data_IF_719794345079
#
_entry.id   IF_719794345079
#
_cell.length_a   1.000
_cell.length_b   1.000
_cell.length_c   1.000
_cell.angle_alpha   90.00
_cell.angle_beta   90.00
_cell.angle_gamma   90.00
#
_symmetry.space_group_name_H-M   'P 1'
#
loop_
_entity.id
_entity.type
_entity.pdbx_description
1 polymer ?
#
# COMPACT_ATOMS: atom_id res chain seq x y z
N UNK A 1 -44.80 16.01 27.29
CA UNK A 1 -42.83 16.30 28.05
C UNK A 1 -42.89 18.09 27.83
N UNK A 2 -42.19 18.07 28.99
CA UNK A 2 -41.34 19.73 29.77
C UNK A 2 -40.13 20.18 28.45
N UNK A 3 -40.07 21.36 28.50
CA UNK A 3 -38.88 21.70 27.98
C UNK A 3 -37.90 21.89 28.92
N UNK A 4 -38.21 21.41 30.87
CA UNK A 4 -37.37 21.10 31.12
C UNK A 4 -36.98 19.76 31.47
N UNK A 5 -37.29 18.74 31.17
CA UNK A 5 -37.02 17.17 30.58
C UNK A 5 -36.38 17.16 29.66
N UNK A 6 -36.79 17.80 28.22
CA UNK A 6 -35.26 17.85 27.75
C UNK A 6 -34.01 18.60 28.19
N UNK A 7 -34.53 19.22 28.67
CA UNK A 7 -33.00 20.12 28.92
C UNK A 7 -32.38 19.19 29.92
N UNK A 8 -32.78 18.50 30.80
CA UNK A 8 -32.06 17.64 31.83
C UNK A 8 -31.45 16.19 31.03
N UNK A 9 -32.36 16.13 30.15
CA UNK A 9 -31.88 14.59 29.02
C UNK A 9 -30.69 15.34 28.28
N UNK A 10 -30.48 16.83 27.69
CA UNK A 10 -29.65 17.25 27.13
C UNK A 10 -28.14 17.52 28.37
N UNK A 11 -28.83 17.66 29.59
CA UNK A 11 -27.23 18.14 30.20
C UNK A 11 -27.08 16.43 30.85
N UNK A 12 -27.60 15.37 31.39
CA UNK A 12 -27.37 14.04 31.60
C UNK A 12 -26.06 13.25 30.03
N UNK A 13 -26.78 13.37 29.25
CA UNK A 13 -26.08 13.26 27.47
C UNK A 13 -24.37 13.84 27.59
N UNK A 14 -24.36 15.11 28.27
CA UNK A 14 -23.07 15.89 28.30
C UNK A 14 -22.68 15.01 29.34
N UNK A 15 -22.42 14.50 30.54
CA UNK A 15 -22.20 13.77 31.43
C UNK A 15 -21.83 12.24 30.95
N UNK A 16 -22.22 12.19 30.38
CA UNK A 16 -21.69 10.11 29.60
C UNK A 16 -20.51 10.34 29.34
N UNK A 17 -19.68 9.89 30.50
CA UNK A 17 -18.18 9.46 29.95
C UNK A 17 -18.74 8.66 28.38
N UNK A 18 -17.56 9.09 27.55
CA UNK A 18 -17.21 8.44 25.92
C UNK A 18 -17.59 6.98 26.56
N UNK A 19 -18.21 5.87 26.17
CA UNK A 19 -18.13 4.57 25.77
C UNK A 19 -16.39 4.24 25.28
N UNK A 20 -15.96 3.59 26.50
CA UNK A 20 -14.32 3.11 26.31
C UNK A 20 -14.68 2.79 25.00
N UNK A 21 -13.75 3.43 23.86
CA UNK A 21 -13.88 2.66 22.49
C UNK A 21 -13.21 4.06 21.42
N UNK A 22 -13.98 4.74 21.45
CA UNK A 22 -13.90 6.15 19.98
C UNK A 22 -12.81 7.01 21.17
N UNK A 23 -11.62 6.48 20.85
CA UNK A 23 -10.45 8.05 20.94
C UNK A 23 -10.99 8.77 19.52
N UNK A 24 -11.13 10.41 19.96
CA UNK A 24 -11.40 11.25 19.74
C UNK A 24 -9.66 11.20 18.28
N UNK A 25 -9.97 10.67 17.50
CA UNK A 25 -8.19 10.73 16.26
C UNK A 25 -8.21 12.64 16.81
N UNK A 26 -7.14 12.50 17.32
CA UNK A 26 -6.43 14.01 17.19
C UNK A 26 -6.55 14.69 15.75
N UNK A 27 -6.71 16.05 15.35
CA UNK A 27 -6.54 16.53 13.96
C UNK A 27 -5.14 16.18 13.46
N UNK A 28 -4.38 15.97 13.84
CA UNK A 28 -2.55 15.88 13.54
C UNK A 28 -3.02 13.98 12.79
N UNK A 29 -3.70 13.30 13.14
CA UNK A 29 -3.69 12.16 13.04
C UNK A 29 -4.43 12.01 11.85
N UNK A 30 -5.60 12.40 12.06
CA UNK A 30 -6.57 12.98 10.90
C UNK A 30 -5.70 13.37 9.53
N UNK A 31 -5.44 14.45 9.63
CA UNK A 31 -4.23 15.02 8.45
C UNK A 31 -3.31 13.91 7.90
N UNK A 32 -2.92 13.11 8.97
CA UNK A 32 -1.86 11.62 8.56
C UNK A 32 -2.54 11.05 7.64
N UNK A 33 -4.04 9.86 8.50
CA UNK A 33 -4.56 9.24 7.50
C UNK A 33 -4.65 9.91 5.97
N UNK A 34 -5.14 11.32 6.18
CA UNK A 34 -5.73 11.87 4.55
C UNK A 34 -4.40 11.87 3.88
N UNK A 35 -3.30 12.23 4.10
CA UNK A 35 -2.00 12.34 3.69
C UNK A 35 -1.42 10.54 2.86
N UNK A 36 -1.73 9.95 4.23
CA UNK A 36 -1.27 8.31 3.55
C UNK A 36 -2.45 8.00 2.34
N UNK A 37 -4.19 8.39 2.39
CA UNK A 37 -4.70 7.87 1.25
C UNK A 37 -4.60 8.77 0.63
N UNK A 38 -3.99 10.02 0.27
CA UNK A 38 -4.04 10.56 -1.31
C UNK A 38 -2.59 9.58 -1.60
N UNK A 39 -1.67 9.05 -1.24
CA UNK A 39 -0.70 8.75 -1.29
C UNK A 39 -0.92 7.49 -1.66
N UNK A 40 -1.81 6.76 -0.98
CA UNK A 40 -2.56 5.21 -1.85
C UNK A 40 -3.05 5.26 -3.28
N UNK A 41 -3.73 6.46 -3.42
CA UNK A 41 -4.82 6.46 -4.75
C UNK A 41 -3.92 6.94 -5.62
N UNK A 42 -2.73 7.92 -5.30
CA UNK A 42 -1.50 8.02 -6.23
C UNK A 42 -0.12 6.83 -6.44
N UNK A 43 -0.10 5.78 -6.21
CA UNK A 43 0.27 4.33 -5.72
C UNK A 43 -0.46 4.14 -6.86
N UNK A 44 -1.58 3.81 -6.22
CA UNK A 44 -2.84 2.55 -7.44
C UNK A 44 -3.06 3.44 -9.13
N UNK A 45 -3.03 4.74 -8.99
CA UNK A 45 -3.32 5.02 -10.12
C UNK A 45 -1.95 4.94 -11.10
N UNK A 46 -0.68 5.12 -10.61
CA UNK A 46 0.32 4.70 -11.15
C UNK A 46 0.58 3.15 -11.81
N UNK A 47 0.65 2.36 -10.44
CA UNK A 47 0.85 0.88 -11.03
C UNK A 47 -0.27 0.25 -11.79
N UNK A 48 -1.43 0.82 -11.57
CA UNK A 48 -2.92 0.74 -12.94
C UNK A 48 -2.29 0.83 -14.20
N UNK A 49 -1.95 2.15 -14.05
CA UNK A 49 -1.43 2.98 -15.68
C UNK A 49 -0.08 1.65 -16.19
N UNK A 50 0.45 1.03 -15.39
CA UNK A 50 1.94 -0.02 -15.71
C UNK A 50 1.24 -1.38 -15.89
N UNK A 51 0.09 -1.87 -14.98
CA UNK A 51 -0.74 -3.08 -15.66
C UNK A 51 -1.57 -3.02 -17.29
N UNK A 52 -2.18 -1.84 -16.95
CA UNK A 52 -2.89 -1.68 -17.86
C UNK A 52 -2.36 -1.69 -20.08
N UNK A 53 -0.96 -1.05 -19.34
CA UNK A 53 -0.24 -0.85 -20.52
C UNK A 53 0.70 -2.32 -20.96
N UNK A 54 0.29 -3.10 -20.27
CA UNK A 54 1.13 -4.56 -20.25
C UNK A 54 0.05 -5.14 -21.14
N UNK A 55 0.43 -6.27 -22.12
CA UNK A 55 -0.60 -7.26 -23.07
C UNK A 55 -0.17 -8.65 -22.04
N UNK A 56 -1.96 -9.31 -22.25
CA UNK A 56 -1.94 -10.22 -21.69
C UNK A 56 -0.53 -11.02 -21.60
N UNK A 57 -0.06 -11.58 -22.23
CA UNK A 57 1.30 -12.33 -22.37
C UNK A 57 2.83 -12.12 -21.63
N UNK A 58 2.13 -10.80 -21.54
CA UNK A 58 3.41 -10.11 -20.21
C UNK A 58 2.66 -9.90 -18.55
N UNK A 59 1.71 -10.22 -18.50
CA UNK A 59 1.18 -10.64 -17.11
C UNK A 59 1.45 -11.55 -16.20
N UNK A 60 2.71 -11.84 -16.20
CA UNK A 60 3.62 -13.22 -15.85
C UNK A 60 4.60 -12.42 -14.00
N UNK A 61 4.15 -13.61 -13.85
CA UNK A 61 5.06 -13.07 -12.13
C UNK A 61 6.99 -13.12 -13.12
N UNK A 62 7.30 -12.21 -12.66
CA UNK A 62 8.73 -12.24 -13.11
C UNK A 62 9.80 -13.40 -12.33
N UNK A 63 9.71 -13.81 -11.47
CA UNK A 63 10.02 -14.83 -10.77
C UNK A 63 10.16 -16.12 -11.51
N UNK A 64 9.03 -16.20 -11.42
CA UNK A 64 8.33 -18.02 -11.73
C UNK A 64 7.90 -18.51 -13.10
N UNK A 65 7.58 -16.98 -14.19
CA UNK A 65 6.79 -16.71 -15.27
C UNK A 65 5.13 -17.35 -15.38
N UNK A 66 4.80 -17.70 -14.13
CA UNK A 66 3.49 -18.02 -14.42
C UNK A 66 2.88 -16.94 -14.55
N UNK A 67 1.19 -16.98 -14.71
CA UNK A 67 0.11 -15.90 -15.46
C UNK A 67 -0.10 -15.49 -13.88
N UNK A 68 0.06 -14.10 -14.34
CA UNK A 68 -1.28 -13.72 -12.90
C UNK A 68 -2.31 -13.36 -12.78
N UNK A 69 -3.02 -14.04 -14.27
CA UNK A 69 -4.74 -13.66 -14.29
C UNK A 69 -4.74 -12.52 -15.20
N UNK A 70 -6.21 -11.68 -15.41
CA UNK A 70 -6.43 -10.93 -16.30
C UNK A 70 -6.81 -9.55 -15.49
N UNK A 71 -6.90 -9.88 -13.87
CA UNK A 71 -7.02 -8.65 -13.41
C UNK A 71 -6.35 -8.05 -12.43
N UNK A 72 -5.52 -6.63 -12.33
CA UNK A 72 -4.83 -5.95 -11.83
C UNK A 72 -5.13 -6.42 -10.17
N UNK A 73 -4.09 -6.40 -9.81
CA UNK A 73 -4.57 -6.35 -8.10
C UNK A 73 -3.13 -5.84 -7.98
N UNK A 74 -3.12 -4.73 -6.88
CA UNK A 74 -2.20 -3.97 -6.55
C UNK A 74 -0.98 -4.77 -5.55
N UNK A 75 -1.60 -6.30 -4.97
CA UNK A 75 -0.73 -6.75 -4.84
C UNK A 75 0.16 -7.60 -5.22
N UNK A 76 0.51 -7.78 -6.27
CA UNK A 76 1.06 -8.03 -7.42
C UNK A 76 2.58 -7.30 -7.90
N UNK A 77 1.64 -5.98 -7.72
CA UNK A 77 3.53 -5.08 -7.77
C UNK A 77 4.10 -5.04 -6.75
N UNK A 78 5.62 -5.36 -6.54
CA UNK A 78 6.12 -5.42 -6.12
C UNK A 78 7.37 -4.31 -6.25
N UNK A 79 7.67 -3.68 -5.37
CA UNK A 79 9.02 -2.14 -5.33
C UNK A 79 10.30 -3.23 -5.31
N UNK A 80 10.92 -3.24 -6.55
CA UNK A 80 12.62 -3.31 -6.10
C UNK A 80 13.20 -3.39 -5.33
N UNK A 81 13.63 -1.92 -5.35
CA UNK A 81 14.22 -0.92 -3.94
C UNK A 81 13.24 -0.49 -3.97
N UNK A 82 12.39 -1.10 -2.16
CA UNK A 82 11.75 -0.63 -1.08
C UNK A 82 11.33 0.61 -1.06
N UNK A 83 9.92 1.56 -1.53
CA UNK A 83 9.51 2.90 -0.98
C UNK A 83 9.79 3.41 0.01
N UNK A 84 9.73 2.49 1.21
CA UNK A 84 10.63 3.18 2.33
C UNK A 84 12.27 3.52 2.29
N UNK A 85 12.79 2.72 1.60
CA UNK A 85 14.34 3.17 1.98
C UNK A 85 14.73 4.26 0.63
N UNK A 86 13.74 4.25 -0.85
CA UNK A 86 14.46 4.82 -1.67
C UNK A 86 13.05 5.59 -2.33
N UNK A 87 12.46 6.19 -1.43
CA UNK A 87 11.16 6.99 -2.02
C UNK A 87 11.27 7.43 -3.36
N UNK A 88 12.77 8.35 -3.66
CA UNK A 88 12.98 8.69 -4.81
C UNK A 88 12.48 8.02 -6.33
N UNK A 89 12.48 6.45 -5.55
CA UNK A 89 12.29 5.76 -7.14
C UNK A 89 11.06 4.70 -6.77
N UNK A 90 9.86 5.46 -6.42
CA UNK A 90 8.59 5.07 -5.83
C UNK A 90 7.80 4.59 -7.32
N UNK A 91 7.94 5.66 -8.16
CA UNK A 91 6.99 6.13 -9.30
C UNK A 91 8.28 5.92 -10.46
N UNK A 92 8.86 5.11 -10.34
CA UNK A 92 9.60 4.37 -11.06
C UNK A 92 9.58 3.05 -12.02
N UNK A 93 8.98 2.89 -13.62
CA UNK A 93 8.88 2.27 -14.13
C UNK A 93 9.64 0.80 -13.46
N UNK A 94 10.90 0.92 -13.92
CA UNK A 94 12.10 -0.17 -14.00
C UNK A 94 12.32 -0.76 -12.60
N UNK A 95 11.82 0.31 -11.21
CA UNK A 95 11.59 -0.10 -10.01
C UNK A 95 10.46 -1.33 -9.67
N UNK A 96 9.43 -1.17 -10.73
CA UNK A 96 7.97 -2.39 -10.45
C UNK A 96 8.50 -3.30 -11.21
N UNK A 97 8.30 -4.87 -10.21
CA UNK A 97 8.13 -6.09 -10.90
C UNK A 97 6.99 -6.25 -11.04
N UNK A 98 6.26 -7.39 -11.42
CA UNK A 98 4.83 -7.53 -11.30
C UNK A 98 5.01 -9.40 -10.78
N UNK A 99 4.45 -9.86 -9.73
CA UNK A 99 4.81 -11.27 -8.86
C UNK A 99 3.60 -11.43 -8.35
N UNK A 100 3.82 -12.53 -8.20
CA UNK A 100 2.54 -13.93 -7.50
C UNK A 100 2.85 -12.95 -6.08
N UNK A 101 1.39 -13.41 -5.63
CA UNK A 101 1.14 -13.38 -4.32
C UNK A 101 2.27 -14.31 -2.95
N UNK A 102 2.82 -15.14 -3.57
CA UNK A 102 3.44 -16.13 -3.09
C UNK A 102 4.70 -15.57 -2.71
N UNK A 103 5.09 -15.40 -4.45
CA UNK A 103 6.64 -14.76 -4.64
C UNK A 103 6.64 -13.53 -3.83
N UNK A 104 6.02 -12.34 -3.72
CA UNK A 104 5.57 -11.29 -2.96
C UNK A 104 6.00 -11.21 -1.45
N UNK A 105 5.34 -11.92 -1.08
CA UNK A 105 6.00 -12.78 0.57
C UNK A 105 6.80 -13.36 0.65
N UNK A 106 7.45 -14.44 -0.42
CA UNK A 106 8.71 -15.30 -0.30
C UNK A 106 10.05 -14.05 0.10
N UNK A 107 9.54 -12.75 -1.33
CA UNK A 107 10.39 -12.04 -1.19
C UNK A 107 10.84 -11.05 0.57
N UNK A 108 9.54 -10.44 1.10
CA UNK A 108 9.81 -10.21 2.06
C UNK A 108 10.08 -10.94 3.24
N UNK A 109 9.84 -12.35 3.34
CA UNK A 109 10.41 -13.94 4.27
C UNK A 109 11.54 -14.11 4.37
N UNK A 110 12.13 -14.11 3.05
CA UNK A 110 13.78 -14.24 2.67
C UNK A 110 13.87 -14.40 0.93
N UNK A 111 14.63 -13.70 1.14
CA UNK A 111 14.77 -12.71 -0.87
C UNK A 111 15.56 -14.48 -1.44
N UNK A 112 16.17 -15.42 -0.29
CA UNK A 112 17.13 -16.35 -1.14
C UNK A 112 16.09 -17.24 -2.00
N UNK A 113 14.51 -17.02 -1.43
CA UNK A 113 14.00 -17.94 -2.78
C UNK A 113 13.04 -17.53 -3.81
N UNK A 114 14.17 -16.22 -3.94
CA UNK A 114 13.37 -15.30 -4.86
C UNK A 114 14.82 -14.54 -5.95
N UNK A 115 15.52 -15.76 -6.88
CA UNK A 115 17.10 -15.76 -6.80
C UNK A 115 17.08 -14.24 -8.45
N UNK A 116 16.01 -13.99 -8.61
CA UNK A 116 15.61 -13.20 -9.98
C UNK A 116 15.08 -12.37 -9.81
N UNK A 117 14.89 -12.04 -8.46
CA UNK A 117 14.41 -10.75 -8.08
C UNK A 117 15.47 -10.52 -7.10
N UNK A 118 16.37 -10.80 -6.31
CA UNK A 118 17.35 -10.75 -5.63
C UNK A 118 18.72 -10.08 -6.74
N UNK A 119 19.06 -10.66 -7.44
CA UNK A 119 19.45 -10.50 -8.96
C UNK A 119 19.29 -8.94 -9.10
N UNK A 120 18.17 -8.99 -9.40
CA UNK A 120 17.74 -7.26 -10.07
C UNK A 120 18.27 -6.50 -8.97
N UNK A 121 17.50 -6.64 -7.72
CA UNK A 121 17.97 -5.76 -6.54
C UNK A 121 18.93 -5.31 -6.40
N UNK A 122 20.15 -5.88 -6.11
CA UNK A 122 21.50 -6.14 -6.46
C UNK A 122 22.17 -5.26 -7.49
N UNK A 123 21.86 -5.61 -8.73
CA UNK A 123 22.01 -4.92 -10.04
C UNK A 123 21.23 -3.05 -10.08
N UNK A 124 19.94 -3.18 -9.51
CA UNK A 124 19.63 -1.67 -8.82
C UNK A 124 20.44 -1.24 -8.24
N UNK A 125 20.96 -1.54 -7.08
CA UNK A 125 21.76 -1.12 -6.18
C UNK A 125 22.74 -0.53 -6.36
N UNK A 126 23.72 -1.30 -7.09
CA UNK A 126 24.70 -1.13 -8.09
C UNK A 126 24.75 -0.04 -8.72
N UNK A 127 23.82 0.00 -9.21
CA UNK A 127 23.47 1.42 -10.79
C UNK A 127 23.79 2.77 -10.28
N UNK A 128 22.21 2.75 -9.26
CA UNK A 128 21.54 3.66 -8.57
C UNK A 128 21.94 4.29 -7.15
N UNK A 129 22.40 3.29 -6.08
CA UNK A 129 22.15 3.82 -5.26
C UNK A 129 24.36 3.92 -4.37
N UNK A 130 24.85 2.84 -5.62
CA UNK A 130 26.24 2.86 -5.22
C UNK A 130 27.23 3.97 -6.02
#
# INVERSE_FOLDING_TARGET
MGLEEIRKGKEEAKNRKPAYGLRRIGLKRQEKIKEFDELQDKDDEFLRGLWDALKPEERICYETGEPLGGKYLKIFAHHVLEKKDYPQFRYEPWNIRWVSRKTHRNVHDDIDRCPKLKALTAQLINQWVT
#
